data_IF_923333794785
#
_entry.id   IF_923333794785
#
_cell.length_a   1.000
_cell.length_b   1.000
_cell.length_c   1.000
_cell.angle_alpha   90.00
_cell.angle_beta   90.00
_cell.angle_gamma   90.00
#
_symmetry.space_group_name_H-M   'P 1'
#
loop_
_entity.id
_entity.type
_entity.pdbx_description
1 polymer ?
#
# COMPACT_ATOMS: atom_id res chain seq x y z
N UNK A 1 -4.21 -9.90 23.79
CA UNK A 1 -4.69 -8.33 23.56
C UNK A 1 -5.78 -8.17 21.97
N UNK A 2 -6.74 -7.22 22.58
CA UNK A 2 -7.91 -7.53 21.66
C UNK A 2 -7.01 -6.16 20.69
N UNK A 3 -7.54 -5.57 19.62
CA UNK A 3 -7.28 -4.82 18.72
C UNK A 3 -7.76 -3.44 19.34
N UNK A 4 -7.02 -2.11 18.81
CA UNK A 4 -7.15 -0.86 19.31
C UNK A 4 -8.46 -0.84 18.83
N UNK A 5 -9.15 0.22 19.12
CA UNK A 5 -10.39 1.29 18.38
C UNK A 5 -9.61 1.34 16.92
N UNK A 6 -11.17 0.87 15.64
CA UNK A 6 -10.70 0.84 14.89
C UNK A 6 -10.33 2.24 13.88
N UNK A 7 -10.72 3.09 14.74
CA UNK A 7 -10.37 5.14 14.25
C UNK A 7 -8.81 4.96 14.72
N UNK A 8 -8.59 3.92 16.03
CA UNK A 8 -7.05 4.71 16.21
C UNK A 8 -5.76 3.71 14.71
N UNK A 9 -6.12 2.98 14.45
CA UNK A 9 -5.96 2.52 13.46
C UNK A 9 -5.54 3.00 12.67
N UNK A 10 -6.90 3.56 11.69
CA UNK A 10 -7.15 4.57 10.84
C UNK A 10 -6.44 5.34 10.58
N UNK A 11 -6.27 6.28 11.86
CA UNK A 11 -5.36 7.62 12.12
C UNK A 11 -3.68 7.13 12.01
N UNK A 12 -3.28 5.93 12.52
CA UNK A 12 -1.97 6.05 12.41
C UNK A 12 -1.66 5.65 11.14
N UNK A 13 -2.94 4.61 10.45
CA UNK A 13 -2.96 4.43 8.97
C UNK A 13 -2.08 5.75 7.75
N UNK A 14 -3.23 6.80 7.79
CA UNK A 14 -3.24 7.82 7.62
C UNK A 14 -2.21 8.82 7.65
N UNK A 15 -1.56 9.00 9.05
CA UNK A 15 -0.45 9.54 9.08
C UNK A 15 1.21 8.91 8.36
N UNK A 16 0.59 7.57 8.58
CA UNK A 16 1.88 6.63 7.77
C UNK A 16 2.25 7.38 6.56
N UNK A 17 0.73 7.34 5.31
CA UNK A 17 0.70 7.72 4.47
C UNK A 17 1.08 8.92 4.03
N UNK A 18 1.00 9.73 4.93
CA UNK A 18 0.96 11.21 4.90
C UNK A 18 2.45 11.26 4.65
N UNK A 19 2.90 10.94 5.79
CA UNK A 19 4.34 11.16 5.87
C UNK A 19 5.67 10.44 5.09
N UNK A 20 5.11 9.15 4.29
CA UNK A 20 5.44 8.44 3.71
C UNK A 20 5.17 9.60 2.08
N UNK A 21 4.70 10.16 1.74
CA UNK A 21 4.10 10.80 0.71
C UNK A 21 4.84 12.19 0.82
N UNK A 22 5.08 12.72 1.62
CA UNK A 22 5.83 13.85 1.98
C UNK A 22 7.75 13.04 1.65
N UNK A 23 7.89 11.99 1.88
CA UNK A 23 9.39 11.43 1.77
C UNK A 23 10.06 11.31 3.89
N UNK A 24 9.09 11.40 4.50
CA UNK A 24 9.87 11.18 5.63
C UNK A 24 9.70 9.40 6.26
N UNK A 25 10.65 9.11 5.49
CA UNK A 25 10.12 7.71 5.53
C UNK A 25 10.27 6.94 6.90
N UNK A 26 11.49 7.72 7.61
CA UNK A 26 11.54 7.35 9.02
C UNK A 26 10.11 6.95 9.70
N UNK A 27 9.85 8.23 10.15
CA UNK A 27 8.66 8.52 10.40
C UNK A 27 7.28 7.87 10.15
N UNK A 28 7.51 8.05 9.01
CA UNK A 28 6.03 6.81 8.45
C UNK A 28 6.63 5.39 8.79
N UNK A 29 7.28 4.95 8.93
CA UNK A 29 7.63 3.52 9.57
C UNK A 29 7.38 3.60 10.73
N UNK A 30 7.65 4.20 11.96
CA UNK A 30 6.77 4.41 13.17
C UNK A 30 5.10 4.79 13.10
N UNK A 31 4.84 5.19 11.78
CA UNK A 31 3.19 5.22 12.56
C UNK A 31 2.77 4.07 11.85
N UNK A 32 3.72 3.57 10.66
CA UNK A 32 2.94 2.63 10.46
C UNK A 32 2.64 0.85 11.15
N UNK A 33 4.03 0.72 11.87
CA UNK A 33 4.55 -0.06 13.25
C UNK A 33 3.40 0.15 13.72
N UNK A 34 3.10 1.60 14.54
CA UNK A 34 1.97 1.61 15.37
C UNK A 34 0.23 0.93 14.69
N UNK A 35 0.13 1.38 13.35
CA UNK A 35 -0.88 0.72 13.54
C UNK A 35 -0.84 -1.18 12.84
N UNK A 36 0.36 -1.70 12.92
CA UNK A 36 0.53 -2.39 13.10
C UNK A 36 0.04 -3.20 14.23
N UNK A 37 0.83 -2.66 15.35
CA UNK A 37 0.85 -2.97 16.75
C UNK A 37 -0.72 -2.94 17.27
N UNK A 38 -1.61 -2.10 16.62
CA UNK A 38 -3.17 -1.66 17.08
C UNK A 38 -4.45 -2.46 16.19
N UNK A 39 -3.63 -3.26 15.06
CA UNK A 39 -4.55 -3.61 14.20
C UNK A 39 -4.94 -4.87 14.63
N UNK A 40 -6.19 -5.24 13.62
CA UNK A 40 -6.84 -7.21 13.79
C UNK A 40 -5.94 -7.89 12.86
N UNK A 41 -5.66 -8.72 13.39
CA UNK A 41 -5.07 -9.65 12.63
C UNK A 41 -5.06 -9.99 11.28
N UNK A 42 -6.01 -9.94 10.74
CA UNK A 42 -6.37 -10.34 9.11
C UNK A 42 -5.15 -8.89 8.62
N UNK A 43 -5.33 -7.91 9.04
CA UNK A 43 -4.41 -6.63 8.60
C UNK A 43 -3.19 -6.34 9.02
N UNK A 44 -2.28 -7.54 9.63
CA UNK A 44 -0.99 -7.40 10.27
C UNK A 44 -0.31 -7.77 8.80
N UNK A 45 -0.57 -8.49 7.88
CA UNK A 45 1.16 -8.65 6.87
C UNK A 45 0.84 -7.20 6.35
N UNK A 46 -0.56 -6.63 5.81
CA UNK A 46 -0.61 -5.28 5.11
C UNK A 46 0.41 -4.18 6.18
N UNK A 47 0.04 -3.96 7.11
CA UNK A 47 0.96 -2.79 8.10
C UNK A 47 2.47 -3.18 8.16
N UNK A 48 2.78 -4.07 8.14
CA UNK A 48 4.41 -5.14 7.87
C UNK A 48 4.65 -4.97 6.41
N UNK A 49 4.15 -4.66 5.34
CA UNK A 49 4.17 -4.71 4.33
C UNK A 49 4.22 -3.24 4.02
N UNK A 50 3.80 -2.31 4.45
CA UNK A 50 4.25 -1.18 4.13
C UNK A 50 5.41 -0.14 4.94
N UNK A 51 5.18 -0.96 6.41
CA UNK A 51 6.90 -0.58 7.32
C UNK A 51 7.88 -1.14 6.12
N UNK A 52 7.69 -2.18 5.32
CA UNK A 52 8.74 -2.56 4.55
C UNK A 52 8.84 -1.65 3.57
N UNK A 53 8.02 -0.78 2.88
CA UNK A 53 8.14 -0.16 1.52
C UNK A 53 8.89 1.04 2.30
N UNK A 54 8.39 1.28 3.59
CA UNK A 54 9.25 2.95 3.73
C UNK A 54 10.27 2.62 4.52
N UNK A 55 10.85 1.52 4.34
CA UNK A 55 12.30 1.39 5.61
C UNK A 55 12.98 0.90 4.12
N UNK A 56 12.44 0.23 2.64
CA UNK A 56 13.29 -0.11 1.77
C UNK A 56 13.34 1.62 1.36
N UNK A 57 12.52 2.45 1.19
CA UNK A 57 12.81 3.75 0.59
C UNK A 57 13.90 4.87 1.53
N UNK A 58 13.63 4.34 2.81
CA UNK A 58 14.53 4.93 3.52
C UNK A 58 16.09 4.60 3.42
N UNK A 59 16.39 3.13 3.21
CA UNK A 59 17.79 2.65 3.05
C UNK A 59 18.30 3.07 1.52
N UNK A 60 17.45 3.30 0.65
CA UNK A 60 17.67 3.87 -0.53
C UNK A 60 18.32 5.47 -0.08
N UNK A 61 17.80 6.03 0.47
CA UNK A 61 18.26 7.42 0.60
C UNK A 61 19.72 7.62 1.94
N UNK A 62 19.64 6.20 1.83
CA UNK A 62 20.70 6.01 2.93
C UNK A 62 22.16 4.96 1.82
N UNK A 63 22.06 5.05 0.86
CA UNK A 63 22.75 4.16 -0.08
C UNK A 63 23.29 2.96 0.07
N UNK A 64 22.56 2.03 0.99
CA UNK A 64 22.06 0.99 1.35
C UNK A 64 21.53 -0.38 0.82
N UNK A 65 22.06 -0.39 -0.68
CA UNK A 65 21.81 -1.10 -1.64
C UNK A 65 20.72 -2.53 -1.10
N UNK A 66 21.65 -3.26 -0.51
CA UNK A 66 21.58 -4.27 0.24
C UNK A 66 20.46 -4.32 1.30
N UNK A 67 20.05 -3.25 2.05
CA UNK A 67 19.05 -3.45 3.13
C UNK A 67 18.25 -3.08 2.25
N UNK A 68 18.26 -2.57 1.46
CA UNK A 68 17.40 -1.54 0.64
C UNK A 68 16.29 -2.91 -0.23
N UNK A 69 17.26 -3.58 -0.41
CA UNK A 69 16.53 -4.95 -1.54
C UNK A 69 15.88 -6.01 -0.17
N UNK A 70 16.42 -6.33 0.52
CA UNK A 70 15.64 -7.09 1.19
C UNK A 70 14.77 -6.39 2.00
N UNK A 71 14.42 -5.24 2.34
CA UNK A 71 13.16 -4.56 2.42
C UNK A 71 12.17 -4.47 1.39
N UNK A 72 12.57 -4.57 0.21
CA UNK A 72 11.89 -4.67 -0.80
C UNK A 72 11.01 -5.99 -0.98
N UNK A 73 11.79 -7.06 -0.68
CA UNK A 73 11.59 -8.41 -0.92
C UNK A 73 10.33 -8.63 -0.16
N UNK A 74 10.43 -8.36 1.02
CA UNK A 74 9.95 -8.47 2.08
C UNK A 74 8.45 -7.79 2.03
N UNK A 75 8.29 -6.60 1.59
CA UNK A 75 6.93 -5.50 1.14
C UNK A 75 6.30 -6.22 0.14
N UNK A 76 7.22 -6.92 -1.23
CA UNK A 76 6.38 -8.01 -1.95
C UNK A 76 5.49 -9.14 -1.34
N UNK A 77 6.31 -10.13 -0.79
CA UNK A 77 5.52 -10.70 0.21
C UNK A 77 4.55 -10.80 0.85
N UNK A 78 4.48 -9.29 1.81
CA UNK A 78 3.38 -9.16 2.59
C UNK A 78 2.55 -8.64 2.25
N UNK A 79 2.56 -7.23 0.90
CA UNK A 79 1.25 -7.18 0.18
C UNK A 79 0.82 -7.52 -0.89
N UNK A 80 0.95 -8.93 -1.39
CA UNK A 80 0.74 -9.68 -2.72
C UNK A 80 -0.53 -10.09 -2.09
N UNK A 81 -1.00 -10.21 -1.26
CA UNK A 81 -2.72 -10.67 -0.66
C UNK A 81 -3.18 -9.79 -0.68
N UNK A 82 -2.96 -8.57 -0.57
CA UNK A 82 -4.38 -7.24 -0.48
C UNK A 82 -4.31 -6.74 -1.66
N UNK A 83 -3.61 -6.66 -2.96
CA UNK A 83 -4.07 -6.36 -4.34
C UNK A 83 -5.32 -6.48 -4.34
N UNK A 84 -6.04 -6.26 -5.22
CA UNK A 84 -5.62 -5.22 -5.98
C UNK A 84 -6.13 -3.81 -5.23
N UNK A 85 -6.38 -3.71 -4.16
CA UNK A 85 -7.34 -2.29 -3.16
C UNK A 85 -7.08 -3.13 -2.10
N UNK A 86 -6.61 -1.92 -0.80
CA UNK A 86 -6.86 -3.02 0.36
C UNK A 86 -6.91 -1.18 0.74
N UNK A 87 -7.89 -0.55 2.19
CA UNK A 87 -8.39 0.65 2.74
C UNK A 87 -7.50 1.66 1.60
N UNK A 88 -8.32 1.05 0.38
CA UNK A 88 -8.77 2.54 -0.35
C UNK A 88 -6.99 2.48 -1.36
N UNK A 89 -5.92 1.76 -0.88
CA UNK A 89 -4.92 2.26 -1.55
C UNK A 89 -4.48 1.01 -2.64
N UNK A 90 -3.83 1.63 -3.74
CA UNK A 90 -3.53 0.80 -4.57
C UNK A 90 -2.66 -0.17 -4.65
N UNK A 91 -2.50 -1.33 -4.06
CA UNK A 91 -1.85 -2.00 -3.37
C UNK A 91 -1.67 -2.82 -5.43
N UNK A 92 -2.14 -3.21 -6.04
CA UNK A 92 -1.37 -3.44 -7.24
C UNK A 92 -0.81 -2.59 -7.86
N UNK A 93 -0.97 -1.09 -7.87
CA UNK A 93 0.25 -0.16 -8.80
C UNK A 93 1.42 -0.35 -7.83
N UNK A 94 1.53 -0.31 -6.36
CA UNK A 94 2.31 -0.95 -5.20
C UNK A 94 3.29 -1.91 -5.45
N UNK A 95 2.66 -3.09 -5.71
CA UNK A 95 2.77 -4.25 -5.89
C UNK A 95 4.24 -4.24 -7.19
N UNK A 96 3.20 -3.73 -8.35
CA UNK A 96 3.95 -3.97 -9.33
C UNK A 96 5.44 -2.47 -9.60
N UNK A 97 5.38 -1.75 -9.04
CA UNK A 97 6.53 -0.53 -8.64
C UNK A 97 7.60 -1.52 -7.83
N UNK A 98 6.95 -1.98 -6.60
CA UNK A 98 8.10 -3.32 -6.04
C UNK A 98 8.62 -4.01 -6.75
N UNK A 99 8.04 -4.54 -7.68
CA UNK A 99 8.21 -6.10 -8.44
C UNK A 99 9.71 -5.09 -9.52
N UNK A 100 9.23 -4.27 -9.98
CA UNK A 100 10.37 -3.39 -11.24
C UNK A 100 11.48 -2.64 -10.01
N UNK A 101 11.09 -2.96 -9.18
CA UNK A 101 12.51 -2.39 -7.96
C UNK A 101 12.29 -0.79 -7.87
N UNK A 102 11.30 -0.13 -8.17
CA UNK A 102 11.59 1.13 -8.53
C UNK A 102 11.73 1.46 -6.59
N UNK A 103 12.33 2.68 -6.71
CA UNK A 103 13.77 2.97 -5.51
C UNK A 103 12.33 4.23 -4.67
N UNK A 104 11.49 4.92 -5.24
CA UNK A 104 10.79 6.03 -4.47
C UNK A 104 9.47 5.40 -4.45
N UNK A 105 8.60 5.33 -3.49
CA UNK A 105 7.48 4.76 -3.41
C UNK A 105 6.24 6.27 -3.41
N UNK A 106 6.87 7.37 -2.94
CA UNK A 106 5.92 8.43 -3.45
C UNK A 106 5.02 8.21 -4.23
N UNK A 107 4.88 7.98 -5.44
CA UNK A 107 3.99 8.07 -6.74
C UNK A 107 3.55 6.80 -6.35
N UNK A 108 3.63 5.46 -6.22
CA UNK A 108 3.12 4.57 -5.75
C UNK A 108 2.28 4.39 -4.54
N UNK A 109 2.21 5.56 -3.84
CA UNK A 109 1.27 5.47 -2.23
C UNK A 109 -0.07 6.28 -2.76
N UNK A 110 -0.84 5.52 -4.10
CA UNK A 110 -1.82 6.32 -4.01
C UNK A 110 -3.46 5.73 -4.06
N UNK A 111 -4.39 6.57 -3.80
CA UNK A 111 -6.18 5.93 -3.53
C UNK A 111 -6.15 5.24 -5.06
N UNK A 112 -7.21 4.72 -4.73
CA UNK A 112 -7.66 3.82 -5.67
C UNK A 112 -9.06 3.75 -5.16
N UNK A 113 -10.29 4.71 -5.94
CA UNK A 113 -11.92 4.55 -5.44
C UNK A 113 -11.91 3.34 -6.16
N UNK A 114 -13.22 2.86 -5.65
CA UNK A 114 -13.96 2.12 -6.00
C UNK A 114 -14.81 2.30 -6.93
N UNK A 115 -15.05 2.38 -8.04
CA UNK A 115 -15.75 2.89 -8.91
C UNK A 115 -17.47 2.33 -8.95
N UNK A 116 -18.28 3.04 -8.70
CA UNK A 116 -19.16 2.04 -9.07
C UNK A 116 -19.76 1.03 -10.06
N UNK A 117 -19.72 0.14 -10.01
CA UNK A 117 -19.14 -0.93 -11.00
C UNK A 117 -20.48 -0.86 -12.22
N UNK A 118 -21.64 -0.60 -11.33
CA UNK A 118 -22.67 -0.59 -12.34
C UNK A 118 -22.71 -0.11 -13.55
N UNK A 119 -22.61 1.28 -12.78
CA UNK A 119 -22.71 2.19 -14.11
C UNK A 119 -21.69 2.62 -15.20
N UNK A 120 -20.39 2.12 -15.12
CA UNK A 120 -19.07 1.41 -15.90
C UNK A 120 -19.43 0.12 -16.59
N UNK A 121 -19.62 -0.68 -16.02
CA UNK A 121 -19.49 -2.18 -16.28
C UNK A 121 -21.04 -2.04 -17.95
N UNK A 122 -21.81 -1.10 -17.94
CA UNK A 122 -23.36 -1.61 -17.93
C UNK A 122 -22.43 -0.51 -19.66
N UNK A 123 -22.29 0.38 -19.47
CA UNK A 123 -22.10 1.15 -20.61
C UNK A 123 -21.12 0.43 -21.24
N UNK A 124 -20.11 0.15 -20.85
CA UNK A 124 -19.21 -1.27 -21.57
C UNK A 124 -20.05 -2.06 -22.46
N UNK A 125 -20.40 -2.21 -21.77
CA UNK A 125 -21.15 -4.02 -22.15
C UNK A 125 -22.36 -3.47 -23.21
N UNK A 126 -22.87 -2.58 -22.88
CA UNK A 126 -23.24 -2.01 -24.27
C UNK A 126 -23.17 -1.33 -25.38
N UNK A 127 -21.26 -0.88 -25.23
CA UNK A 127 -21.04 -1.04 -26.28
C UNK A 127 -20.32 -2.64 -27.22
N UNK A 128 -20.25 -3.34 -26.45
CA UNK A 128 -19.43 -4.41 -27.12
C UNK A 128 -20.36 -5.19 -27.41
N UNK A 129 -21.59 -5.32 -26.88
CA UNK A 129 -22.83 -5.82 -27.82
C UNK A 129 -23.26 -4.75 -28.93
N UNK A 130 -22.84 -3.91 -28.64
CA UNK A 130 -23.10 -3.10 -29.94
C UNK A 130 -22.23 -3.54 -31.34
N UNK A 131 -21.33 -4.02 -30.80
CA UNK A 131 -20.04 -3.96 -31.83
C UNK A 131 -19.96 -5.21 -32.72
N UNK A 132 -20.88 -6.14 -31.49
CA UNK A 132 -20.84 -7.92 -31.93
C UNK A 132 -22.28 -7.90 -33.14
N UNK A 133 -22.82 -6.77 -32.55
CA UNK A 133 -24.19 -7.08 -33.57
C UNK A 133 -23.94 -6.49 -34.98
#
# INVERSE_FOLDING_TARGET
>A
MPAADPNTVAAFYKRGLALARSGAFFEAHEAFEDAWRACASEERDFFQGLVHVVVSAYQETRGRPVARERQRVKALNRLAAYAPVHRGLDVELLVGALQRSEADPREHLVERHAQPPVAVEEEQKTERDEDRA
#
